data_IF_903026264284
#
_entry.id   IF_903026264284
#
_cell.length_a   1.000
_cell.length_b   1.000
_cell.length_c   1.000
_cell.angle_alpha   90.00
_cell.angle_beta   90.00
_cell.angle_gamma   90.00
#
_symmetry.space_group_name_H-M   'P 1'
#
loop_
_entity.id
_entity.type
_entity.pdbx_description
1 polymer ?
#
# COMPACT_ATOMS: atom_id res chain seq x y z
N UNK A 1 -7.87 13.66 10.09
CA UNK A 1 -8.64 14.52 11.15
C UNK A 1 -8.54 13.94 12.93
N UNK A 2 -7.56 12.56 13.11
CA UNK A 2 -8.00 12.15 14.54
C UNK A 2 -6.78 13.16 14.90
N UNK A 3 -5.09 13.53 14.96
CA UNK A 3 -4.36 13.90 14.85
C UNK A 3 -4.98 14.98 16.79
N UNK A 4 -5.62 15.91 15.85
CA UNK A 4 -5.71 17.45 16.98
C UNK A 4 -7.05 17.05 17.96
N UNK A 5 -7.44 15.71 18.10
CA UNK A 5 -8.39 14.73 18.42
C UNK A 5 -7.44 14.61 20.00
N UNK A 6 -6.60 13.90 19.64
CA UNK A 6 -5.71 13.05 20.41
C UNK A 6 -4.99 13.76 21.21
N UNK A 7 -3.97 14.64 20.56
CA UNK A 7 -3.59 15.92 21.11
C UNK A 7 -3.89 17.15 22.27
N UNK A 8 -5.50 16.98 21.84
CA UNK A 8 -6.54 17.72 22.82
C UNK A 8 -6.14 16.67 24.16
N UNK A 9 -6.76 15.62 24.05
CA UNK A 9 -6.96 14.72 25.48
C UNK A 9 -6.01 14.28 25.83
N UNK A 10 -4.41 14.28 25.44
CA UNK A 10 -3.15 14.24 26.20
C UNK A 10 -2.68 15.21 26.66
N UNK A 11 -3.14 16.51 26.19
CA UNK A 11 -3.00 17.40 26.96
C UNK A 11 -3.99 18.28 28.13
N UNK A 12 -5.52 17.70 28.20
CA UNK A 12 -5.94 17.68 28.84
C UNK A 12 -5.94 17.13 30.16
N UNK A 13 -4.92 15.37 29.92
CA UNK A 13 -5.01 14.42 30.74
C UNK A 13 -3.56 14.81 31.45
N UNK A 14 -2.53 15.14 30.52
CA UNK A 14 -1.23 15.25 31.65
C UNK A 14 -0.71 16.51 31.66
N UNK A 15 -1.82 17.62 31.34
CA UNK A 15 -1.31 18.99 31.84
C UNK A 15 -2.41 19.67 32.66
N UNK A 16 -3.74 19.23 32.55
CA UNK A 16 -4.59 19.90 32.78
C UNK A 16 -4.98 20.80 32.16
N UNK A 17 -4.72 21.22 30.98
CA UNK A 17 -4.97 22.28 30.00
C UNK A 17 -6.65 22.07 29.24
N UNK A 18 -7.45 22.35 29.69
CA UNK A 18 -8.79 22.40 28.73
C UNK A 18 -8.45 23.52 27.71
N UNK A 19 -8.17 22.99 26.45
CA UNK A 19 -8.14 23.75 25.03
C UNK A 19 -9.24 22.99 24.48
N UNK A 20 -9.82 23.75 23.06
CA UNK A 20 -10.22 23.55 22.23
C UNK A 20 -9.49 23.10 20.82
N UNK A 21 -10.12 21.79 20.33
CA UNK A 21 -9.35 21.26 19.31
C UNK A 21 -8.93 21.88 18.03
N UNK A 22 -9.58 23.27 17.50
CA UNK A 22 -9.03 24.37 16.70
C UNK A 22 -7.92 25.23 17.29
N UNK A 23 -7.89 25.24 18.76
CA UNK A 23 -6.32 26.12 19.67
C UNK A 23 -4.93 25.07 18.99
N UNK A 24 -5.54 24.00 19.17
CA UNK A 24 -4.60 22.60 19.34
C UNK A 24 -3.63 22.94 17.64
N UNK A 25 -4.52 22.42 17.13
CA UNK A 25 -3.94 22.88 15.41
C UNK A 25 -3.69 24.17 14.72
N UNK A 26 -3.99 25.42 15.79
CA UNK A 26 -3.31 26.37 15.28
C UNK A 26 -2.24 26.75 15.54
N UNK A 27 -1.76 26.24 17.16
CA UNK A 27 -0.52 26.14 17.66
C UNK A 27 0.20 25.56 17.11
N UNK A 28 -0.24 24.15 16.38
CA UNK A 28 0.77 22.87 15.79
C UNK A 28 0.77 23.19 14.50
N UNK A 29 0.37 24.00 13.51
CA UNK A 29 0.34 24.81 12.57
C UNK A 29 1.93 25.60 12.36
N UNK A 30 1.28 26.72 13.47
CA UNK A 30 2.60 27.81 13.92
C UNK A 30 3.68 27.29 13.88
N UNK A 31 4.22 26.02 14.53
CA UNK A 31 5.00 25.42 15.01
C UNK A 31 5.76 24.10 13.75
N UNK A 32 5.14 24.56 12.67
CA UNK A 32 5.57 23.58 11.58
C UNK A 32 5.15 22.24 11.56
N UNK A 33 3.94 21.72 12.42
CA UNK A 33 3.44 20.43 12.41
C UNK A 33 2.24 20.03 11.94
N UNK A 34 2.42 20.38 10.88
CA UNK A 34 1.19 20.19 9.37
C UNK A 34 0.83 18.48 9.41
N UNK A 35 0.02 18.06 9.54
CA UNK A 35 -0.58 16.83 9.24
C UNK A 35 -0.38 16.20 7.92
N UNK A 36 0.46 15.34 7.40
CA UNK A 36 0.43 14.75 6.33
C UNK A 36 -0.27 13.87 5.91
N UNK A 37 -0.95 13.80 4.63
CA UNK A 37 -1.69 12.32 3.90
C UNK A 37 -0.65 10.88 4.89
N UNK A 38 -1.62 9.99 5.22
CA UNK A 38 -1.05 8.93 5.27
C UNK A 38 -0.93 8.12 4.07
N UNK A 39 0.12 8.03 3.47
CA UNK A 39 0.50 6.75 2.77
C UNK A 39 -0.44 5.40 2.67
N UNK A 40 -0.88 4.52 1.91
CA UNK A 40 -1.78 3.67 1.79
C UNK A 40 -0.15 2.50 2.01
N UNK A 41 0.15 2.08 2.59
CA UNK A 41 0.80 0.45 2.66
C UNK A 41 0.03 -0.69 2.47
N UNK A 42 0.54 -1.50 1.55
CA UNK A 42 0.44 -2.89 1.86
C UNK A 42 -0.30 -3.38 2.83
N UNK A 43 -0.65 -4.21 3.85
CA UNK A 43 -0.60 -4.86 4.67
C UNK A 43 0.12 -6.07 4.76
N UNK A 44 1.06 -5.76 5.73
CA UNK A 44 1.81 -6.94 6.02
C UNK A 44 1.69 -7.63 7.44
N UNK A 45 1.72 -8.91 7.37
CA UNK A 45 1.08 -9.91 8.36
C UNK A 45 2.40 -10.21 9.31
N UNK A 46 2.64 -10.49 10.52
CA UNK A 46 3.59 -9.78 11.06
C UNK A 46 4.50 -10.96 11.00
N UNK A 47 4.17 -12.27 10.40
CA UNK A 47 5.26 -13.47 9.97
C UNK A 47 5.92 -12.81 8.86
N UNK A 48 5.40 -12.26 7.54
CA UNK A 48 6.17 -11.80 6.68
C UNK A 48 7.03 -10.70 7.10
N UNK A 49 6.53 -9.51 7.90
CA UNK A 49 7.80 -8.69 8.91
C UNK A 49 8.96 -9.40 8.96
N UNK A 50 8.94 -10.37 9.87
CA UNK A 50 9.75 -11.36 10.43
C UNK A 50 11.06 -11.38 8.76
N UNK A 51 10.19 -12.14 8.22
CA UNK A 51 10.94 -12.84 6.82
C UNK A 51 11.86 -11.76 6.41
N UNK A 52 10.80 -10.90 6.47
CA UNK A 52 11.23 -9.48 5.55
C UNK A 52 12.86 -8.78 6.05
N UNK A 53 12.41 -8.99 7.76
CA UNK A 53 13.65 -8.30 8.10
C UNK A 53 14.55 -9.41 8.07
N UNK A 54 14.71 -10.70 8.40
CA UNK A 54 15.65 -11.56 8.46
C UNK A 54 16.34 -11.60 7.08
N UNK A 55 15.98 -11.64 5.70
CA UNK A 55 15.89 -11.25 4.74
C UNK A 55 17.14 -10.14 4.69
N UNK A 56 16.71 -9.23 4.98
CA UNK A 56 17.66 -7.79 5.08
C UNK A 56 19.10 -8.16 5.96
N UNK A 57 18.57 -8.61 7.06
CA UNK A 57 19.68 -8.95 7.87
C UNK A 57 20.39 -9.63 7.33
N UNK A 58 20.24 -11.14 6.96
CA UNK A 58 21.41 -11.82 6.18
C UNK A 58 22.25 -10.87 5.25
N UNK A 59 21.65 -9.75 4.34
CA UNK A 59 22.08 -9.63 3.62
C UNK A 59 22.70 -8.05 3.68
N UNK A 60 22.67 -7.37 4.98
CA UNK A 60 22.98 -6.17 4.82
C UNK A 60 24.55 -5.93 4.75
N UNK A 61 25.69 -7.25 4.81
CA UNK A 61 26.76 -6.46 4.27
C UNK A 61 26.83 -7.02 2.55
N UNK A 62 26.17 -7.61 1.89
CA UNK A 62 26.09 -7.33 0.26
C UNK A 62 26.70 -6.82 -0.22
N UNK A 63 28.10 -7.09 -1.46
CA UNK A 63 28.06 -5.70 -1.93
C UNK A 63 27.85 -5.49 -3.55
N UNK A 64 28.35 -4.52 -4.04
CA UNK A 64 27.38 -4.50 -5.00
C UNK A 64 27.51 -5.57 -6.37
N UNK A 65 29.18 -6.76 -5.94
CA UNK A 65 29.39 -7.76 -7.08
C UNK A 65 28.02 -9.04 -6.51
N UNK A 66 27.68 -9.09 -5.31
CA UNK A 66 27.53 -10.08 -4.79
C UNK A 66 25.27 -9.70 -5.52
N UNK A 67 24.99 -8.73 -5.41
CA UNK A 67 23.95 -8.42 -6.20
C UNK A 67 23.62 -8.60 -7.63
N UNK A 68 24.75 -8.31 -8.33
CA UNK A 68 24.64 -8.49 -9.63
C UNK A 68 24.68 -10.40 -10.07
N UNK A 69 24.95 -11.03 -9.11
CA UNK A 69 24.99 -12.42 -9.21
C UNK A 69 23.22 -12.81 -9.37
N UNK A 70 22.58 -11.54 -8.49
CA UNK A 70 20.43 -12.42 -8.37
C UNK A 70 20.17 -11.96 -9.68
N UNK A 71 19.59 -12.93 -10.15
CA UNK A 71 18.37 -12.43 -11.39
C UNK A 71 17.19 -12.23 -10.66
N UNK A 72 16.21 -11.16 -10.71
CA UNK A 72 14.92 -11.36 -9.92
C UNK A 72 14.05 -11.46 -11.23
N UNK A 73 12.90 -11.89 -11.11
CA UNK A 73 12.03 -12.30 -11.75
C UNK A 73 10.54 -11.55 -11.09
N UNK A 74 9.58 -11.05 -11.82
CA UNK A 74 8.05 -10.66 -11.25
C UNK A 74 7.44 -10.29 -12.37
N UNK A 75 6.06 -10.87 -12.10
CA UNK A 75 4.98 -10.25 -13.26
C UNK A 75 4.56 -9.20 -13.38
N UNK A 76 4.43 -8.57 -14.19
CA UNK A 76 3.55 -7.15 -14.43
C UNK A 76 2.42 -7.55 -15.54
N UNK A 77 1.01 -7.08 -14.80
CA UNK A 77 -0.42 -7.26 -15.73
C UNK A 77 -0.60 -6.35 -16.20
N UNK A 78 -0.18 -6.26 -17.81
CA UNK A 78 -0.29 -5.36 -18.60
C UNK A 78 -2.29 -5.41 -19.18
N UNK A 79 -3.00 -4.29 -18.58
CA UNK A 79 -3.98 -4.32 -18.60
C UNK A 79 -4.48 -3.77 -20.09
N UNK A 80 -4.76 -4.55 -20.98
CA UNK A 80 -5.87 -3.59 -21.69
C UNK A 80 -7.26 -3.44 -21.23
N UNK A 81 -7.48 -1.83 -22.03
CA UNK A 81 -9.10 -1.68 -21.21
C UNK A 81 -10.36 -2.31 -21.20
N UNK A 82 -10.91 -2.18 -20.15
CA UNK A 82 -11.76 -3.28 -19.74
C UNK A 82 -12.97 -3.74 -21.06
N UNK A 83 -12.79 -3.00 -22.25
CA UNK A 83 -13.51 -3.09 -22.88
C UNK A 83 -13.00 -3.99 -24.36
N UNK A 84 -11.28 -3.95 -24.19
CA UNK A 84 -10.61 -4.79 -25.25
C UNK A 84 -10.65 -6.19 -24.15
N UNK A 85 -10.65 -6.60 -23.45
CA UNK A 85 -10.75 -7.56 -22.28
C UNK A 85 -12.07 -8.31 -22.33
N UNK A 86 -13.46 -7.64 -22.96
CA UNK A 86 -14.58 -8.17 -22.92
C UNK A 86 -14.99 -8.97 -24.11
N UNK A 87 -14.22 -7.91 -25.56
CA UNK A 87 -14.35 -8.08 -26.55
C UNK A 87 -13.55 -9.62 -26.55
N UNK A 88 -12.14 -9.75 -26.13
CA UNK A 88 -11.52 -11.07 -26.14
C UNK A 88 -12.42 -11.83 -25.82
N UNK A 89 -13.14 -11.90 -24.29
CA UNK A 89 -13.87 -12.83 -23.50
C UNK A 89 -15.29 -13.13 -24.22
N UNK A 90 -15.72 -12.01 -25.54
CA UNK A 90 -16.82 -12.53 -26.07
C UNK A 90 -16.24 -13.21 -27.10
N UNK A 91 -15.25 -12.80 -27.85
CA UNK A 91 -14.40 -14.23 -29.16
C UNK A 91 -13.85 -15.21 -29.05
N UNK A 92 -13.54 -15.56 -27.18
CA UNK A 92 -13.70 -17.06 -27.22
C UNK A 92 -14.69 -17.74 -26.29
N UNK A 93 -15.95 -17.23 -25.79
CA UNK A 93 -17.13 -17.67 -25.93
C UNK A 93 -17.34 -18.00 -26.82
N UNK A 94 -17.58 -17.03 -28.31
CA UNK A 94 -18.09 -17.25 -29.74
C UNK A 94 -17.17 -18.69 -30.46
N UNK A 95 -15.89 -18.49 -30.41
CA UNK A 95 -15.57 -20.04 -30.75
C UNK A 95 -15.42 -21.43 -29.47
N UNK A 96 -16.27 -21.27 -28.63
CA UNK A 96 -16.93 -22.07 -27.65
C UNK A 96 -17.79 -22.60 -28.30
N UNK A 97 -19.10 -21.73 -28.72
CA UNK A 97 -19.97 -22.14 -28.95
C UNK A 97 -20.09 -22.55 -30.29
N UNK A 98 -19.56 -22.25 -31.66
CA UNK A 98 -18.91 -22.85 -33.00
C UNK A 98 -18.67 -23.95 -32.72
N UNK A 99 -17.63 -24.54 -31.72
CA UNK A 99 -17.11 -25.59 -31.76
C UNK A 99 -18.20 -26.68 -31.43
N UNK A 100 -18.79 -26.47 -30.01
CA UNK A 100 -19.95 -27.57 -29.74
C UNK A 100 -20.94 -27.27 -30.55
N UNK A 101 -21.80 -25.83 -31.73
CA UNK A 101 -22.59 -26.50 -32.46
C UNK A 101 -21.73 -27.50 -33.95
N UNK A 102 -20.37 -27.24 -34.36
CA UNK A 102 -19.68 -28.37 -35.10
C UNK A 102 -19.77 -29.68 -34.74
N UNK A 103 -19.61 -30.15 -33.50
CA UNK A 103 -19.79 -31.17 -33.01
C UNK A 103 -21.06 -32.04 -32.78
N UNK A 104 -22.38 -31.32 -32.55
CA UNK A 104 -23.34 -31.60 -32.89
C UNK A 104 -23.85 -32.22 -34.15
#
# INVERSE_FOLDING_TARGET
MRYKIQVKEELSHDLKINVSAGTVRRALRSNGLGALPKVKKPDISDDNAKERLLWCKDRIDWTLDDWKCIIFTDELRFGAGKETMMRYNQSIQRKRENMEAAVS
#
